data_IF_312487256971
#
_entry.id   IF_312487256971
#
_cell.length_a   1.000
_cell.length_b   1.000
_cell.length_c   1.000
_cell.angle_alpha   90.00
_cell.angle_beta   90.00
_cell.angle_gamma   90.00
#
_symmetry.space_group_name_H-M   'P 1'
#
loop_
_entity.id
_entity.type
_entity.pdbx_description
1 polymer ?
#
# COMPACT_ATOMS: atom_id res chain seq x y z
N UNK A 1 -58.48 -21.08 46.44
CA UNK A 1 -57.64 -21.15 47.63
C UNK A 1 -56.25 -21.65 47.30
N UNK A 2 -55.44 -21.29 47.78
CA UNK A 2 -54.87 -20.44 48.79
C UNK A 2 -53.85 -18.92 48.04
N UNK A 3 -54.24 -17.91 48.04
CA UNK A 3 -53.31 -16.92 49.23
C UNK A 3 -52.15 -17.66 49.72
N UNK A 4 -50.75 -16.43 48.92
CA UNK A 4 -49.87 -16.72 50.24
C UNK A 4 -49.58 -15.50 49.90
N UNK A 5 -49.13 -14.90 51.11
CA UNK A 5 -49.27 -13.30 51.31
C UNK A 5 -47.43 -13.65 52.75
N UNK A 6 -46.16 -12.94 52.08
CA UNK A 6 -45.68 -12.75 52.93
C UNK A 6 -44.85 -11.89 52.15
N UNK A 7 -44.78 -10.47 52.48
CA UNK A 7 -44.77 -9.58 53.38
C UNK A 7 -42.81 -9.87 54.14
N UNK A 8 -41.84 -8.43 53.92
CA UNK A 8 -42.10 -6.84 54.22
C UNK A 8 -40.38 -6.00 53.85
N UNK A 9 -41.10 -5.05 53.94
CA UNK A 9 -39.81 -3.80 54.29
C UNK A 9 -39.40 -3.72 53.36
N UNK A 10 -39.74 -1.94 52.55
CA UNK A 10 -39.79 -0.78 53.17
C UNK A 10 -38.53 -0.04 53.00
N UNK A 11 -38.22 1.27 52.28
CA UNK A 11 -37.23 2.33 52.76
C UNK A 11 -35.90 1.90 51.58
N UNK A 12 -35.21 2.87 51.38
CA UNK A 12 -35.43 3.91 51.03
C UNK A 12 -34.97 4.65 49.42
N UNK A 13 -35.52 5.29 48.52
CA UNK A 13 -35.30 6.87 48.28
C UNK A 13 -33.88 7.20 48.38
N UNK A 14 -33.34 8.27 47.26
CA UNK A 14 -32.17 8.86 47.15
C UNK A 14 -31.00 9.11 48.30
N UNK A 15 -29.71 9.22 47.19
CA UNK A 15 -28.57 10.10 47.26
C UNK A 15 -28.33 10.73 46.32
N UNK A 16 -28.52 11.61 45.18
CA UNK A 16 -28.11 12.26 44.63
C UNK A 16 -26.57 12.61 45.09
N UNK A 17 -25.41 11.93 44.39
CA UNK A 17 -24.35 12.04 44.27
C UNK A 17 -23.69 12.58 43.34
N UNK A 18 -23.18 14.14 43.10
CA UNK A 18 -22.41 14.60 41.60
C UNK A 18 -20.92 13.80 42.24
N UNK A 19 -21.14 13.18 40.71
CA UNK A 19 -19.28 12.64 40.19
C UNK A 19 -18.64 14.00 39.78
N UNK A 20 -18.30 14.82 40.37
CA UNK A 20 -17.02 14.89 40.42
C UNK A 20 -16.26 14.75 39.13
N UNK A 21 -15.77 15.07 37.93
CA UNK A 21 -14.89 14.64 37.28
C UNK A 21 -13.94 15.51 37.65
N UNK A 22 -13.07 14.93 38.31
CA UNK A 22 -11.49 15.63 38.24
C UNK A 22 -10.86 15.40 36.94
N UNK A 23 -10.73 15.99 36.25
CA UNK A 23 -10.06 15.94 34.81
C UNK A 23 -8.66 15.86 35.33
N UNK A 24 -8.08 14.86 35.65
CA UNK A 24 -6.31 14.53 34.64
C UNK A 24 -6.68 13.80 33.16
N UNK A 25 -5.74 14.15 32.57
CA UNK A 25 -5.88 14.48 31.29
C UNK A 25 -5.23 13.30 30.73
N UNK A 26 -5.74 11.86 30.95
CA UNK A 26 -5.45 10.62 30.18
C UNK A 26 -5.53 10.65 28.86
N UNK A 27 -4.66 10.63 28.22
CA UNK A 27 -4.41 10.31 26.74
C UNK A 27 -5.12 9.00 26.66
N UNK A 28 -6.79 8.68 26.65
CA UNK A 28 -7.57 7.78 26.21
C UNK A 28 -7.31 7.65 24.81
N UNK A 29 -6.80 6.68 24.32
CA UNK A 29 -6.36 6.00 23.04
C UNK A 29 -7.60 5.03 22.96
N UNK A 30 -8.82 4.85 22.10
CA UNK A 30 -10.05 4.38 21.90
C UNK A 30 -9.67 2.77 21.60
N UNK A 31 -9.45 2.41 22.98
CA UNK A 31 -9.85 0.05 22.47
C UNK A 31 -10.88 -0.26 21.77
N UNK A 32 -10.96 0.68 20.72
CA UNK A 32 -12.43 -0.17 20.21
C UNK A 32 -12.16 -1.75 19.79
N UNK A 33 -13.20 -2.12 20.02
CA UNK A 33 -13.87 -3.39 19.96
C UNK A 33 -14.11 -3.89 18.93
N UNK A 34 -13.58 -4.93 18.46
CA UNK A 34 -13.85 -5.22 16.98
C UNK A 34 -14.96 -6.46 17.04
N UNK A 35 -16.40 -6.02 16.96
CA UNK A 35 -17.64 -6.79 16.56
C UNK A 35 -17.25 -7.89 15.94
N UNK A 36 -17.22 -8.87 16.07
CA UNK A 36 -17.03 -10.40 15.19
C UNK A 36 -18.41 -10.71 14.65
N UNK A 37 -19.37 -10.05 14.30
CA UNK A 37 -20.70 -10.67 13.67
C UNK A 37 -21.39 -9.80 12.74
N UNK A 38 -20.78 -10.31 11.50
CA UNK A 38 -21.28 -10.43 10.12
C UNK A 38 -20.91 -11.48 9.42
N UNK A 39 -21.91 -12.61 8.77
CA UNK A 39 -22.39 -13.77 8.32
C UNK A 39 -22.90 -13.51 6.88
N UNK A 40 -22.62 -14.90 6.57
CA UNK A 40 -21.72 -15.16 5.17
C UNK A 40 -22.45 -15.17 3.83
N UNK A 41 -21.62 -14.06 2.71
CA UNK A 41 -21.88 -14.66 1.68
C UNK A 41 -20.53 -14.96 0.62
N UNK A 42 -20.56 -15.87 0.32
CA UNK A 42 -19.60 -16.37 -0.73
C UNK A 42 -19.74 -15.13 -2.05
N UNK A 43 -17.77 -14.26 -1.58
CA UNK A 43 -17.27 -13.35 -2.28
C UNK A 43 -16.14 -14.42 -2.80
N UNK A 44 -16.05 -14.69 -3.98
CA UNK A 44 -14.59 -14.77 -4.47
C UNK A 44 -13.76 -13.55 -4.96
N UNK A 45 -13.18 -13.14 -3.20
CA UNK A 45 -12.63 -12.10 -2.98
C UNK A 45 -11.01 -12.05 -3.44
N UNK A 46 -10.97 -12.05 -4.50
CA UNK A 46 -9.09 -12.51 -5.02
C UNK A 46 -8.85 -11.51 -4.26
N UNK A 47 -8.68 -10.93 -3.15
CA UNK A 47 -7.09 -10.70 -2.89
C UNK A 47 -6.44 -10.90 -3.26
N UNK A 48 -5.90 -9.46 -3.89
CA UNK A 48 -4.83 -8.91 -4.72
C UNK A 48 -3.49 -9.69 -3.73
N UNK A 49 -2.38 -10.43 -3.83
CA UNK A 49 -1.39 -10.76 -3.29
C UNK A 49 -1.03 -9.35 -3.06
N UNK A 50 -1.48 -8.32 -2.79
CA UNK A 50 0.06 -7.45 -2.28
C UNK A 50 0.69 -7.33 -1.11
N UNK A 51 1.43 -8.14 -1.28
CA UNK A 51 2.46 -8.55 -0.02
C UNK A 51 2.69 -6.88 -0.35
N UNK A 52 2.77 -5.63 0.66
CA UNK A 52 2.47 -4.75 0.73
C UNK A 52 4.60 -4.94 0.16
N UNK A 53 4.46 -4.07 -0.96
CA UNK A 53 5.74 -3.62 -0.91
C UNK A 53 6.19 -2.52 -0.11
N UNK A 54 7.71 -2.73 -0.05
CA UNK A 54 7.74 -1.22 0.87
C UNK A 54 8.10 -0.38 0.20
N UNK A 55 7.31 0.26 0.02
CA UNK A 55 7.15 2.05 -0.06
C UNK A 55 7.80 2.51 0.86
N UNK A 56 8.97 2.39 1.13
CA UNK A 56 9.67 3.25 2.61
C UNK A 56 9.99 5.10 2.14
N UNK A 57 9.53 5.00 0.56
CA UNK A 57 9.40 6.59 0.52
C UNK A 57 8.25 6.66 -0.05
N UNK A 58 7.98 7.86 0.68
CA UNK A 58 6.85 8.76 0.86
C UNK A 58 6.49 8.80 -0.42
N UNK A 59 5.72 8.52 -1.51
CA UNK A 59 5.42 8.96 -3.06
C UNK A 59 5.31 10.11 -3.07
N UNK A 60 5.92 10.66 -4.13
CA UNK A 60 6.50 12.36 -5.17
C UNK A 60 5.04 12.49 -5.15
N UNK A 61 4.97 14.13 -4.81
CA UNK A 61 4.17 14.36 -5.55
C UNK A 61 3.08 14.33 -6.90
N UNK A 62 4.56 13.95 -7.93
CA UNK A 62 4.75 13.72 -9.10
C UNK A 62 3.96 12.16 -9.30
N UNK A 63 4.59 11.22 -8.21
CA UNK A 63 4.01 10.07 -8.80
C UNK A 63 2.28 9.83 -7.62
N UNK A 64 1.91 11.05 -7.02
CA UNK A 64 0.46 10.79 -6.52
C UNK A 64 -0.09 11.56 -7.93
N UNK A 65 0.22 12.32 -8.56
CA UNK A 65 -0.70 12.67 -9.65
C UNK A 65 -0.31 11.66 -10.48
N UNK A 66 0.35 10.75 -11.28
CA UNK A 66 0.30 9.78 -12.05
C UNK A 66 -0.83 8.61 -11.33
N UNK A 67 -0.65 8.65 -10.11
CA UNK A 67 -1.91 7.91 -9.54
C UNK A 67 -3.31 7.93 -9.59
N UNK A 68 -3.27 9.46 -9.57
CA UNK A 68 -4.78 9.62 -9.77
C UNK A 68 -4.75 9.72 -11.49
N UNK A 69 -4.14 10.14 -12.40
CA UNK A 69 -4.22 9.91 -13.55
C UNK A 69 -4.57 8.16 -13.70
N UNK A 70 -4.16 7.58 -13.55
CA UNK A 70 -4.36 6.30 -13.94
C UNK A 70 -5.86 5.58 -12.98
N UNK A 71 -6.02 6.27 -11.56
CA UNK A 71 -7.36 5.73 -11.00
C UNK A 71 -8.01 6.20 -12.04
N UNK A 72 -8.69 7.82 -12.55
CA UNK A 72 -9.34 8.86 -13.23
C UNK A 72 -9.12 7.88 -15.03
N UNK A 73 -8.47 7.24 -15.68
CA UNK A 73 -8.26 6.40 -16.63
C UNK A 73 -9.11 5.32 -16.28
N UNK A 74 -8.85 4.46 -15.30
CA UNK A 74 -9.46 3.29 -15.19
C UNK A 74 -10.62 3.48 -14.38
N UNK A 75 -11.10 4.65 -13.71
CA UNK A 75 -12.67 5.14 -14.01
C UNK A 75 -13.59 5.28 -15.41
N UNK A 76 -12.99 5.87 -16.23
CA UNK A 76 -13.38 6.29 -17.52
C UNK A 76 -13.75 5.19 -18.33
N UNK A 77 -12.86 4.40 -18.42
CA UNK A 77 -13.15 2.49 -18.93
C UNK A 77 -14.01 1.85 -18.41
N UNK A 78 -14.44 2.03 -17.11
CA UNK A 78 -15.50 1.58 -16.82
C UNK A 78 -16.43 2.23 -16.40
N UNK A 79 -17.51 1.73 -17.64
CA UNK A 79 -18.94 1.87 -18.04
C UNK A 79 -20.07 1.53 -17.55
N UNK A 80 -19.78 0.41 -16.41
CA UNK A 80 -20.82 -0.34 -15.88
C UNK A 80 -20.75 0.14 -14.67
N UNK A 81 -21.82 0.79 -13.59
CA UNK A 81 -22.24 1.73 -12.85
C UNK A 81 -21.75 0.84 -11.70
N UNK A 82 -22.08 -0.31 -11.03
CA UNK A 82 -21.70 -1.49 -10.35
C UNK A 82 -19.96 -1.54 -10.05
N UNK A 83 -19.52 -2.07 -11.29
CA UNK A 83 -17.83 -1.72 -11.79
C UNK A 83 -17.35 -0.69 -11.19
N UNK A 84 -18.04 0.52 -12.00
CA UNK A 84 -17.41 1.88 -11.04
C UNK A 84 -17.31 2.08 -9.96
N UNK A 85 -18.39 1.75 -8.70
CA UNK A 85 -18.73 1.79 -7.59
C UNK A 85 -17.71 1.16 -6.85
N UNK A 86 -17.83 -0.45 -7.21
CA UNK A 86 -16.19 -1.35 -6.69
C UNK A 86 -15.14 -0.89 -6.99
N UNK A 87 -14.64 -0.08 -8.05
CA UNK A 87 -13.35 0.38 -8.13
C UNK A 87 -13.07 2.10 -7.25
N UNK A 88 -14.18 2.50 -7.43
CA UNK A 88 -13.94 3.88 -6.61
C UNK A 88 -14.14 2.94 -4.82
N UNK A 89 -14.66 2.34 -4.62
CA UNK A 89 -14.30 1.72 -3.07
C UNK A 89 -12.60 1.36 -2.80
N UNK A 90 -12.29 0.18 -4.14
CA UNK A 90 -11.13 -0.15 -3.94
C UNK A 90 -10.10 0.93 -4.18
N UNK A 91 -10.27 1.85 -4.97
CA UNK A 91 -9.27 3.48 -4.66
C UNK A 91 -9.24 4.21 -3.28
N UNK A 92 -9.91 4.03 -3.12
CA UNK A 92 -10.40 4.98 -1.27
C UNK A 92 -9.86 4.12 0.02
N UNK A 93 -9.97 2.64 -0.45
CA UNK A 93 -9.00 1.56 0.60
C UNK A 93 -7.95 1.85 0.43
N UNK A 94 -7.05 1.89 -0.72
CA UNK A 94 -5.67 1.68 -1.14
C UNK A 94 -5.05 3.02 -0.59
N UNK A 95 -5.72 4.38 -0.62
CA UNK A 95 -5.44 5.77 -0.31
C UNK A 95 -5.51 5.67 0.76
N UNK A 96 -6.19 5.07 1.87
CA UNK A 96 -6.13 4.72 3.22
C UNK A 96 -5.45 4.04 3.68
N UNK A 97 -4.70 3.02 3.07
CA UNK A 97 -3.99 2.32 3.64
C UNK A 97 -2.15 2.95 3.10
N UNK A 98 -1.93 3.59 2.04
CA UNK A 98 -0.94 4.01 1.56
C UNK A 98 -0.96 5.77 2.54
N UNK A 99 -1.79 6.05 2.88
CA UNK A 99 -1.89 7.20 4.00
C UNK A 99 -1.51 6.88 5.60
N UNK A 100 -2.02 5.70 5.48
CA UNK A 100 -1.49 5.22 7.03
C UNK A 100 -0.02 4.81 7.30
N UNK A 101 0.47 3.99 6.19
CA UNK A 101 2.13 3.78 6.21
C UNK A 101 2.64 5.42 6.31
N UNK A 102 1.94 5.84 5.28
CA UNK A 102 3.03 7.43 5.48
C UNK A 102 3.18 8.22 6.81
N UNK A 103 1.93 8.35 7.22
CA UNK A 103 1.88 8.74 8.44
C UNK A 103 2.83 7.79 9.41
N UNK A 104 2.58 6.42 9.22
CA UNK A 104 3.64 5.55 10.24
C UNK A 104 5.35 6.05 9.93
N UNK A 105 6.15 5.85 8.73
CA UNK A 105 6.95 6.22 8.67
C UNK A 105 7.83 7.66 8.85
N UNK A 106 7.05 8.26 8.99
CA UNK A 106 7.04 9.74 8.83
C UNK A 106 6.96 10.59 10.03
N UNK A 107 7.79 11.96 10.37
CA UNK A 107 7.45 12.41 11.84
C UNK A 107 7.72 13.86 11.42
N UNK A 108 7.09 14.25 10.51
CA UNK A 108 7.00 15.63 9.24
C UNK A 108 5.56 15.94 9.01
N UNK A 109 5.35 17.32 9.66
CA UNK A 109 4.14 17.79 9.43
C UNK A 109 3.55 17.92 8.22
N UNK A 110 4.64 18.13 7.47
CA UNK A 110 4.06 18.43 6.04
C UNK A 110 3.72 17.04 5.18
N UNK A 111 4.77 16.03 5.68
CA UNK A 111 4.03 14.64 5.34
C UNK A 111 3.04 14.13 5.88
N UNK A 112 2.67 14.36 7.03
CA UNK A 112 1.08 14.00 7.81
C UNK A 112 0.14 14.72 7.35
N UNK A 113 0.43 16.05 6.44
CA UNK A 113 -0.63 16.77 5.90
C UNK A 113 -1.13 16.51 4.52
N UNK A 114 -0.22 15.62 3.80
CA UNK A 114 -0.21 15.10 2.61
C UNK A 114 -1.35 13.34 2.22
N UNK A 115 -0.18 12.71 3.78
CA UNK A 115 -1.15 11.85 3.91
C UNK A 115 -2.80 12.07 4.29
N UNK A 116 -3.37 12.95 5.26
CA UNK A 116 -5.08 13.61 5.14
C UNK A 116 -4.96 14.08 3.87
N UNK A 117 -5.01 14.92 2.44
CA UNK A 117 -5.18 14.80 1.69
C UNK A 117 -5.58 13.43 1.03
N UNK A 118 -4.59 12.92 0.72
CA UNK A 118 -5.77 11.21 0.73
C UNK A 118 -6.40 10.59 1.19
N UNK A 119 -6.63 10.95 2.33
CA UNK A 119 -8.03 10.54 3.47
C UNK A 119 -8.81 11.80 2.58
N UNK A 120 -8.54 12.58 2.82
CA UNK A 120 -10.49 13.38 2.22
C UNK A 120 -10.52 12.65 0.39
N UNK A 121 -9.51 12.40 -0.59
CA UNK A 121 -9.83 12.04 -1.79
C UNK A 121 -10.44 11.03 -1.40
N UNK A 122 -9.99 9.89 -0.63
CA UNK A 122 -10.37 8.60 -0.37
C UNK A 122 -12.04 8.91 0.17
N UNK A 123 -12.55 9.69 0.81
CA UNK A 123 -13.77 10.17 1.18
C UNK A 123 -14.73 10.81 0.01
N UNK A 124 -14.19 11.37 -0.73
CA UNK A 124 -14.54 11.93 -2.31
C UNK A 124 -14.49 11.05 -2.86
N UNK A 125 -14.62 9.77 -2.80
CA UNK A 125 -14.82 8.41 -3.92
C UNK A 125 -15.94 7.57 -3.31
N UNK A 126 -15.98 7.49 -1.31
CA UNK A 126 -16.81 7.14 -0.91
C UNK A 126 -18.57 7.94 -1.26
N UNK A 127 -18.57 9.01 -1.53
CA UNK A 127 -19.44 10.00 -1.18
C UNK A 127 -19.87 9.88 -3.08
N UNK A 128 -18.80 9.56 -3.41
CA UNK A 128 -19.30 9.09 -5.53
C UNK A 128 -19.85 8.05 -5.49
N UNK A 129 -19.28 7.07 -4.17
CA UNK A 129 -20.16 5.51 -4.90
C UNK A 129 -21.63 5.71 -3.92
N UNK A 130 -21.26 6.30 -2.96
CA UNK A 130 -22.90 6.33 -2.39
C UNK A 130 -24.26 6.94 -3.66
N UNK A 131 -23.86 8.00 -4.27
CA UNK A 131 -24.47 8.44 -4.98
C UNK A 131 -25.15 7.86 -5.73
N UNK A 132 -24.37 6.72 -5.98
CA UNK A 132 -24.75 5.76 -7.14
C UNK A 132 -25.39 4.77 -6.42
N UNK A 133 -25.97 4.95 -4.87
CA UNK A 133 -26.40 3.06 -4.48
C UNK A 133 -27.93 2.91 -4.94
N UNK A 134 -28.68 4.09 -5.54
CA UNK A 134 -30.16 3.79 -5.58
C UNK A 134 -29.93 3.43 -7.23
N UNK A 135 -28.49 3.23 -8.26
CA UNK A 135 -28.69 2.88 -9.78
C UNK A 135 -27.87 1.18 -9.54
N UNK A 136 -27.65 0.59 -8.51
CA UNK A 136 -27.02 -0.53 -8.07
C UNK A 136 -27.99 -1.44 -7.73
N UNK A 137 -27.56 -2.91 -7.84
CA UNK A 137 -28.12 -3.83 -7.06
C UNK A 137 -28.02 -3.73 -5.60
N UNK A 138 -29.18 -4.48 -5.13
CA UNK A 138 -29.00 -4.92 -3.45
C UNK A 138 -28.15 -5.34 -2.88
N UNK A 139 -27.57 -6.55 -3.61
CA UNK A 139 -26.25 -7.45 -2.58
C UNK A 139 -25.42 -6.68 -2.98
N UNK A 140 -25.03 -5.64 -3.53
CA UNK A 140 -23.71 -4.45 -4.11
C UNK A 140 -23.96 -3.66 -3.41
N UNK A 141 -25.09 -2.91 -3.16
CA UNK A 141 -25.45 -2.00 -1.64
C UNK A 141 -24.95 -2.83 -0.53
N UNK A 142 -25.41 -3.54 0.09
CA UNK A 142 -24.91 -4.26 1.29
C UNK A 142 -23.66 -4.08 1.50
N UNK A 143 -23.26 -4.83 0.58
CA UNK A 143 -21.09 -4.54 0.51
C UNK A 143 -20.62 -3.48 0.55
N UNK A 144 -21.74 -2.59 -0.29
CA UNK A 144 -20.93 -1.18 -0.34
C UNK A 144 -21.20 0.00 1.03
N UNK A 145 -21.96 -0.59 1.91
CA UNK A 145 -21.95 -0.18 3.37
C UNK A 145 -21.39 -0.84 4.08
N UNK A 146 -21.20 -2.28 4.15
CA UNK A 146 -20.18 -3.09 4.76
C UNK A 146 -18.75 -1.96 4.61
N UNK A 147 -18.32 -1.83 3.50
CA UNK A 147 -17.01 -1.56 2.84
C UNK A 147 -16.86 0.33 3.66
N UNK A 148 -18.20 0.63 3.34
CA UNK A 148 -17.88 2.18 3.58
C UNK A 148 -17.75 2.17 5.19
N UNK A 149 -18.48 1.48 6.00
CA UNK A 149 -18.87 1.59 7.44
C UNK A 149 -16.90 1.39 8.09
N UNK A 150 -16.03 0.18 7.27
CA UNK A 150 -15.08 -0.16 7.48
C UNK A 150 -13.89 1.26 7.53
N UNK A 151 -13.99 1.64 6.29
CA UNK A 151 -13.77 3.05 5.65
C UNK A 151 -13.25 4.09 6.49
N UNK A 152 -14.62 4.17 7.02
CA UNK A 152 -15.10 5.09 8.18
C UNK A 152 -14.72 5.24 9.76
N UNK A 153 -14.63 3.83 9.78
CA UNK A 153 -13.97 3.53 10.80
C UNK A 153 -12.34 4.17 11.19
N UNK A 154 -11.74 3.00 10.21
CA UNK A 154 -10.45 3.63 9.88
C UNK A 154 -10.08 4.95 9.63
N UNK A 155 -11.05 5.94 8.85
CA UNK A 155 -10.73 7.37 8.69
C UNK A 155 -10.72 7.91 10.02
N UNK A 156 -11.45 7.73 11.06
CA UNK A 156 -11.65 8.16 12.54
C UNK A 156 -10.50 8.01 13.06
N UNK A 157 -9.83 6.75 12.96
CA UNK A 157 -8.53 6.18 13.85
C UNK A 157 -7.61 6.86 13.35
N UNK A 158 -7.33 7.19 12.29
CA UNK A 158 -5.92 7.76 11.59
C UNK A 158 -6.11 9.41 11.83
N UNK A 159 -7.42 9.96 11.37
CA UNK A 159 -7.63 11.60 11.96
C UNK A 159 -7.09 11.61 13.59
N UNK A 160 -7.63 10.73 14.18
CA UNK A 160 -7.44 10.90 15.75
C UNK A 160 -5.79 10.85 15.96
N UNK A 161 -5.05 9.78 15.24
CA UNK A 161 -3.54 9.77 15.34
C UNK A 161 -3.01 11.05 14.91
N UNK A 162 -3.42 11.05 13.67
CA UNK A 162 -2.74 12.05 13.04
C UNK A 162 -3.10 13.87 13.77
N UNK A 163 -3.73 13.69 14.48
CA UNK A 163 -4.04 15.36 15.18
C UNK A 163 -2.96 15.20 16.24
N UNK A 164 -3.00 13.97 17.37
CA UNK A 164 -2.33 13.56 18.43
C UNK A 164 -0.51 13.55 17.98
N UNK A 165 -0.53 13.33 17.25
CA UNK A 165 0.73 13.07 16.18
C UNK A 165 1.45 14.25 16.03
N UNK A 166 0.59 15.14 15.49
CA UNK A 166 0.68 16.71 14.90
C UNK A 166 0.92 17.66 15.97
N UNK A 167 0.32 17.74 17.32
CA UNK A 167 0.38 18.04 18.33
C UNK A 167 1.52 18.03 19.18
N UNK A 168 2.23 16.63 19.35
CA UNK A 168 3.03 16.51 19.63
C UNK A 168 4.48 16.76 19.36
N UNK A 169 4.67 16.95 17.84
CA UNK A 169 5.18 17.44 16.64
C UNK A 169 5.32 18.76 16.80
N UNK A 170 4.44 19.26 16.84
CA UNK A 170 4.43 21.02 17.18
C UNK A 170 5.35 20.91 18.75
N UNK A 171 4.86 20.72 20.03
CA UNK A 171 5.40 20.52 21.25
C UNK A 171 7.03 20.25 20.93
N UNK A 172 7.62 19.29 20.33
CA UNK A 172 8.67 19.53 20.11
C UNK A 172 9.30 20.64 19.32
N UNK A 173 8.74 21.11 18.64
CA UNK A 173 9.34 22.06 17.76
C UNK A 173 9.76 22.85 18.99
N UNK A 174 8.58 23.51 20.00
CA UNK A 174 8.42 24.32 20.30
C UNK A 174 9.53 24.03 21.89
N UNK A 175 10.52 22.69 21.77
CA UNK A 175 11.21 22.43 22.93
C UNK A 175 10.79 21.36 23.80
N UNK A 176 9.88 21.02 23.86
CA UNK A 176 9.05 20.39 24.88
C UNK A 176 9.77 18.82 25.02
N UNK A 177 10.57 18.67 25.85
CA UNK A 177 11.23 17.14 26.08
C UNK A 177 10.57 15.88 26.23
N UNK A 178 9.29 16.09 26.93
CA UNK A 178 8.28 15.30 27.32
C UNK A 178 7.69 14.85 26.41
N UNK A 179 6.87 15.80 25.35
CA UNK A 179 6.81 15.57 24.11
C UNK A 179 6.94 14.15 23.16
N UNK A 180 8.67 14.51 23.49
CA UNK A 180 9.84 13.25 22.54
C UNK A 180 9.14 11.55 23.34
N UNK A 181 9.19 11.81 24.45
CA UNK A 181 8.42 10.62 25.42
C UNK A 181 7.07 10.06 24.56
N UNK A 182 6.29 11.10 25.12
CA UNK A 182 4.76 10.84 24.62
C UNK A 182 5.05 10.55 23.25
N UNK A 183 5.86 10.92 22.29
CA UNK A 183 5.33 10.58 20.71
C UNK A 183 6.04 9.04 20.50
N UNK A 184 7.56 8.65 21.13
CA UNK A 184 7.89 7.12 21.03
C UNK A 184 6.71 6.56 21.99
N UNK A 185 5.91 6.27 22.78
CA UNK A 185 4.90 5.76 23.24
C UNK A 185 3.55 5.37 22.24
N UNK A 186 3.18 7.13 21.69
CA UNK A 186 2.43 6.62 20.51
C UNK A 186 2.44 5.66 19.23
N UNK A 187 3.64 5.95 19.16
CA UNK A 187 4.79 5.18 18.27
C UNK A 187 4.67 3.67 18.37
N UNK A 188 4.83 2.82 20.29
CA UNK A 188 5.29 1.81 20.04
C UNK A 188 3.25 1.41 20.17
N UNK A 189 2.60 2.24 20.74
CA UNK A 189 1.02 1.62 21.06
C UNK A 189 0.93 1.28 19.21
N UNK A 190 1.05 2.00 18.31
CA UNK A 190 0.99 2.04 16.89
C UNK A 190 1.76 0.63 16.03
N UNK A 191 2.85 0.43 16.73
CA UNK A 191 3.13 -0.84 16.03
C UNK A 191 2.59 -2.02 16.85
N UNK A 192 2.03 -2.17 18.04
CA UNK A 192 1.44 -3.21 18.87
C UNK A 192 -0.05 -3.28 18.24
N UNK A 193 -0.97 -2.21 18.08
CA UNK A 193 -2.12 -2.07 17.04
C UNK A 193 -2.03 -2.88 15.47
N UNK A 194 -0.79 -2.24 15.13
CA UNK A 194 -0.62 -2.76 14.00
C UNK A 194 -0.17 -4.51 13.57
N UNK A 195 0.36 -4.33 14.39
CA UNK A 195 0.43 -6.48 15.00
C UNK A 195 -0.66 -7.10 15.78
N UNK A 196 -1.52 -6.41 16.10
CA UNK A 196 -2.63 -7.03 16.31
C UNK A 196 -3.95 -7.47 15.27
N UNK A 197 -3.51 -6.16 14.22
CA UNK A 197 -4.85 -6.15 12.86
C UNK A 197 -4.38 -7.04 12.37
N UNK A 198 -2.67 -7.36 12.16
CA UNK A 198 -2.20 -8.38 11.01
C UNK A 198 -3.13 -9.44 11.49
N UNK A 199 -2.81 -10.20 12.48
CA UNK A 199 -2.92 -11.36 13.50
C UNK A 199 -4.43 -11.54 13.01
N UNK A 200 -5.42 -10.70 12.96
CA UNK A 200 -6.92 -11.08 12.46
C UNK A 200 -7.06 -11.26 11.01
N UNK A 201 -6.14 -10.19 10.67
CA UNK A 201 -6.56 -10.57 9.03
C UNK A 201 -6.10 -11.90 8.99
N UNK A 202 -4.79 -12.74 9.50
CA UNK A 202 -4.30 -13.93 9.19
C UNK A 202 -5.33 -14.48 9.29
N UNK A 203 -5.66 -14.65 10.88
CA UNK A 203 -7.38 -15.88 11.30
C UNK A 203 -8.21 -15.47 10.09
N UNK A 204 -8.19 -14.78 9.75
CA UNK A 204 -9.73 -14.41 8.69
C UNK A 204 -9.77 -15.45 7.33
N UNK A 205 -7.93 -14.88 7.12
CA UNK A 205 -7.41 -15.74 5.68
C UNK A 205 -7.60 -16.93 5.98
N UNK A 206 -7.09 -17.11 7.30
CA UNK A 206 -6.77 -18.89 7.76
C UNK A 206 -8.74 -19.95 7.63
N UNK A 207 -9.77 -18.65 8.23
CA UNK A 207 -11.09 -19.14 8.11
C UNK A 207 -11.74 -19.15 6.86
N UNK A 208 -11.01 -18.60 5.99
CA UNK A 208 -11.35 -18.51 5.06
C UNK A 208 -10.78 -19.70 3.61
N UNK A 209 -9.93 -20.16 3.80
CA UNK A 209 -9.34 -20.61 3.44
C UNK A 209 -9.70 -22.52 3.78
N UNK A 210 -10.20 -22.43 5.42
CA UNK A 210 -10.48 -23.86 5.75
C UNK A 210 -12.18 -24.03 5.26
N UNK A 211 -12.69 -23.02 5.31
CA UNK A 211 -14.35 -22.69 4.26
C UNK A 211 -13.87 -23.41 3.03
N UNK A 212 -13.10 -22.80 2.58
CA UNK A 212 -12.86 -23.20 1.07
C UNK A 212 -12.18 -24.66 0.50
N UNK A 213 -11.75 -25.09 1.49
CA UNK A 213 -11.42 -26.72 1.44
C UNK A 213 -12.60 -27.81 1.96
N UNK A 214 -13.31 -26.95 2.58
CA UNK A 214 -14.73 -27.75 3.26
C UNK A 214 -15.51 -27.90 2.25
N UNK A 215 -15.73 -26.80 1.14
CA UNK A 215 -16.86 -26.59 -0.14
C UNK A 215 -15.97 -27.81 -1.39
N UNK A 216 -14.64 -27.65 -1.15
CA UNK A 216 -13.45 -28.18 -2.39
C UNK A 216 -14.17 -29.52 -1.84
N UNK A 217 -14.02 -30.56 -0.81
CA UNK A 217 -14.26 -31.60 -0.23
C UNK A 217 -15.92 -32.02 -0.39
N UNK A 218 -16.86 -30.82 -0.09
CA UNK A 218 -18.10 -31.26 -0.99
C UNK A 218 -18.35 -31.86 -1.91
N UNK A 219 -18.15 -30.45 -3.14
CA UNK A 219 -18.18 -30.94 -4.19
C UNK A 219 -17.46 -31.99 -4.75
N UNK A 220 -16.29 -32.79 -4.34
CA UNK A 220 -15.55 -33.76 -4.98
C UNK A 220 -16.59 -35.05 -4.81
N UNK A 221 -17.36 -34.80 -3.48
CA UNK A 221 -18.06 -35.79 -3.00
C UNK A 221 -19.02 -36.22 -3.70
N UNK A 222 -19.99 -34.51 -3.98
CA UNK A 222 -20.82 -34.61 -5.22
C UNK A 222 -20.32 -35.24 -6.11
N UNK A 223 -19.21 -34.59 -6.95
CA UNK A 223 -18.82 -35.36 -8.38
C UNK A 223 -18.75 -36.96 -8.16
N UNK A 224 -18.16 -37.35 -7.06
CA UNK A 224 -17.89 -39.12 -7.00
C UNK A 224 -19.13 -39.60 -6.76
N UNK A 225 -20.38 -38.97 -6.49
CA UNK A 225 -21.83 -39.72 -6.76
C UNK A 225 -22.25 -39.18 -8.18
N UNK A 226 -21.42 -38.89 -9.20
CA UNK A 226 -22.05 -38.55 -10.85
C UNK A 226 -22.54 -37.18 -10.81
N UNK A 227 -22.57 -36.14 -9.84
CA UNK A 227 -22.80 -34.88 -10.01
C UNK A 227 -22.17 -33.83 -11.25
N UNK A 228 -22.59 -33.85 -12.55
CA UNK A 228 -21.75 -33.08 -13.54
C UNK A 228 -21.53 -32.03 -13.32
N UNK A 229 -22.54 -31.25 -12.40
CA UNK A 229 -22.62 -29.52 -11.98
C UNK A 229 -21.51 -29.51 -10.45
N UNK A 230 -21.36 -30.26 -10.27
CA UNK A 230 -20.07 -30.63 -9.12
C UNK A 230 -19.00 -30.15 -9.72
N UNK A 231 -18.51 -31.18 -10.15
CA UNK A 231 -17.98 -31.77 -10.75
C UNK A 231 -17.39 -30.45 -11.93
N UNK A 232 -18.19 -30.04 -12.88
CA UNK A 232 -17.42 -28.64 -13.17
C UNK A 232 -17.47 -27.62 -12.67
N UNK A 233 -17.67 -27.39 -10.94
CA UNK A 233 -17.50 -26.40 -10.31
C UNK A 233 -16.28 -26.28 -9.29
N UNK A 234 -16.35 -27.94 -9.37
CA UNK A 234 -14.12 -28.48 -8.97
C UNK A 234 -13.53 -28.14 -9.78
N UNK A 235 -13.76 -28.40 -10.94
CA UNK A 235 -13.31 -28.10 -11.71
C UNK A 235 -12.04 -26.61 -12.46
N UNK A 236 -13.70 -25.75 -11.74
CA UNK A 236 -12.83 -24.33 -11.97
C UNK A 236 -12.31 -23.72 -10.88
N UNK A 237 -12.92 -24.47 -9.21
CA UNK A 237 -12.48 -24.04 -8.54
C UNK A 237 -10.62 -24.54 -8.66
N UNK A 238 -10.25 -25.69 -8.80
CA UNK A 238 -9.07 -25.80 -9.04
C UNK A 238 -8.13 -25.41 -10.24
N UNK A 239 -8.86 -24.81 -11.42
CA UNK A 239 -8.35 -23.97 -12.65
C UNK A 239 -7.54 -22.50 -11.90
N UNK A 240 -8.57 -22.31 -11.07
CA UNK A 240 -8.66 -20.12 -10.14
C UNK A 240 -7.78 -20.83 -9.16
N UNK A 241 -7.17 -21.88 -8.89
CA UNK A 241 -6.13 -22.00 -7.74
C UNK A 241 -4.77 -22.21 -8.33
N UNK A 242 -4.89 -23.09 -9.50
CA UNK A 242 -3.42 -23.19 -10.15
C UNK A 242 -3.23 -21.78 -10.82
N UNK A 243 -3.98 -21.03 -11.06
CA UNK A 243 -3.98 -19.79 -11.70
C UNK A 243 -3.15 -18.78 -10.37
N UNK A 244 -4.13 -18.70 -9.34
CA UNK A 244 -3.48 -17.71 -8.49
C UNK A 244 -2.26 -18.09 -7.99
N UNK A 245 -1.74 -19.17 -7.80
CA UNK A 245 -0.06 -20.46 -7.64
C UNK A 245 0.63 -19.39 -8.50
N UNK A 246 0.28 -19.54 -9.85
CA UNK A 246 1.09 -19.06 -11.15
C UNK A 246 1.77 -18.02 -10.70
N UNK A 247 0.35 -16.70 -10.46
CA UNK A 247 0.34 -15.45 -10.59
C UNK A 247 1.37 -14.62 -8.84
N UNK A 248 1.43 -15.79 -7.85
CA UNK A 248 2.31 -16.03 -6.78
C UNK A 248 3.90 -16.05 -7.17
N UNK A 249 3.88 -17.01 -7.74
CA UNK A 249 5.30 -17.29 -8.59
C UNK A 249 5.80 -16.10 -9.00
N UNK A 250 5.03 -15.78 -10.40
CA UNK A 250 5.42 -14.65 -11.12
C UNK A 250 5.74 -13.61 -10.25
N UNK A 251 4.94 -13.04 -9.24
CA UNK A 251 5.30 -12.04 -8.68
C UNK A 251 6.57 -12.24 -7.63
N UNK A 252 6.98 -13.16 -7.17
CA UNK A 252 8.04 -13.67 -6.56
C UNK A 252 8.90 -13.72 -7.29
N UNK A 253 9.15 -14.13 -8.45
CA UNK A 253 10.17 -14.01 -8.92
C UNK A 253 10.62 -12.06 -9.83
N UNK A 254 9.06 -11.85 -9.97
CA UNK A 254 9.72 -10.71 -10.46
C UNK A 254 10.03 -9.38 -9.42
N UNK A 255 9.55 -10.01 -8.04
CA UNK A 255 10.40 -8.88 -6.80
C UNK A 255 11.88 -9.50 -6.48
N UNK A 256 12.03 -10.68 -6.55
CA UNK A 256 13.51 -11.24 -6.85
C UNK A 256 14.60 -10.70 -7.54
N UNK A 257 14.36 -10.21 -9.10
CA UNK A 257 14.49 -9.19 -10.04
C UNK A 257 14.51 -7.95 -9.77
N UNK A 258 13.80 -7.40 -9.05
CA UNK A 258 13.46 -6.13 -8.54
C UNK A 258 14.60 -5.57 -7.23
N UNK A 259 14.68 -6.62 -6.69
CA UNK A 259 15.45 -6.60 -5.85
C UNK A 259 17.26 -7.30 -6.35
N UNK A 260 17.61 -6.92 -6.93
CA UNK A 260 18.82 -7.88 -7.40
C UNK A 260 19.07 -6.56 -8.32
N UNK A 261 18.40 -6.09 -9.16
CA UNK A 261 18.45 -4.91 -9.50
C UNK A 261 18.36 -3.69 -8.94
N UNK A 262 18.01 -3.64 -7.51
CA UNK A 262 18.45 -3.06 -6.81
C UNK A 262 19.05 -2.86 -6.07
N UNK A 263 19.85 -4.02 -5.92
CA UNK A 263 20.98 -4.13 -5.13
C UNK A 263 22.45 -4.07 -6.14
N UNK A 264 22.30 -4.18 -7.61
CA UNK A 264 23.39 -2.99 -8.36
C UNK A 264 22.63 -2.45 -8.54
N UNK A 265 22.22 -1.57 -8.32
CA UNK A 265 22.03 0.51 -8.57
C UNK A 265 22.92 0.69 -7.77
N UNK A 266 22.35 -0.10 -6.26
CA UNK A 266 23.02 0.37 -5.27
C UNK A 266 24.78 0.22 -4.90
N UNK A 267 24.83 -0.89 -5.83
CA UNK A 267 26.72 -1.16 -6.27
C UNK A 267 27.24 -0.04 -6.65
N UNK A 268 26.25 0.37 -8.07
CA UNK A 268 26.85 1.55 -8.90
C UNK A 268 26.87 2.71 -7.73
N UNK A 269 26.14 3.18 -6.98
CA UNK A 269 25.56 3.95 -6.11
C UNK A 269 26.67 4.07 -5.07
N UNK A 270 27.89 3.02 -4.52
CA UNK A 270 28.77 3.26 -3.86
C UNK A 270 29.85 4.11 -4.39
N UNK A 271 29.81 5.04 -3.05
CA UNK A 271 30.74 6.68 -3.50
C UNK A 271 32.36 5.73 -3.43
N UNK A 272 33.21 6.03 -4.39
CA UNK A 272 34.43 5.63 -4.46
C UNK A 272 34.75 4.32 -5.18
N UNK A 273 33.33 3.91 -6.04
CA UNK A 273 33.36 3.10 -6.91
C UNK A 273 33.56 3.35 -8.45
N UNK A 274 33.39 4.73 -8.62
CA UNK A 274 33.40 4.83 -10.36
C UNK A 274 34.91 5.52 -10.77
N UNK A 275 36.14 3.97 -10.20
CA UNK A 275 37.00 4.03 -10.86
C UNK A 275 37.43 4.18 -12.73
N UNK A 276 37.66 5.40 -12.80
CA UNK A 276 37.74 5.14 -14.48
C UNK A 276 38.81 4.21 -15.07
N UNK A 277 39.38 4.17 -16.25
CA UNK A 277 40.25 3.07 -16.54
C UNK A 277 41.66 3.46 -16.03
N UNK A 278 41.53 4.75 -15.70
CA UNK A 278 43.65 4.91 -15.12
C UNK A 278 43.35 4.54 -13.56
N UNK A 279 42.23 4.09 -12.94
CA UNK A 279 42.02 4.06 -11.27
C UNK A 279 41.49 5.09 -10.73
N UNK A 280 40.71 6.43 -11.82
CA UNK A 280 41.11 8.07 -10.66
C UNK A 280 39.05 7.72 -10.53
N UNK A 281 38.77 8.42 -9.27
CA UNK A 281 37.52 8.32 -8.66
C UNK A 281 37.26 9.32 -9.16
N UNK A 282 36.12 9.66 -9.52
CA UNK A 282 35.65 10.70 -10.70
C UNK A 282 34.67 11.76 -9.17
N UNK A 283 34.54 10.58 -8.68
CA UNK A 283 33.26 10.97 -7.16
C UNK A 283 34.24 11.74 -6.39
N UNK A 284 35.39 11.33 -6.17
CA UNK A 284 36.21 11.93 -4.77
C UNK A 284 36.77 12.97 -5.44
N UNK A 285 36.15 13.96 -7.24
CA UNK A 285 36.91 14.89 -7.03
C UNK A 285 38.12 14.58 -8.48
N UNK A 286 38.57 13.76 -8.80
CA UNK A 286 39.77 13.31 -9.10
C UNK A 286 39.86 12.99 -11.03
N UNK A 287 40.85 13.60 -11.87
CA UNK A 287 40.82 13.15 -13.62
C UNK A 287 41.88 12.71 -13.48
N UNK A 288 42.12 12.06 -14.42
CA UNK A 288 43.17 11.54 -14.75
C UNK A 288 43.64 12.16 -15.81
N UNK A 289 44.95 13.30 -15.47
CA UNK A 289 45.58 13.95 -16.46
C UNK A 289 47.06 13.04 -16.93
N UNK A 290 46.74 12.93 -18.88
CA UNK A 290 47.78 12.19 -19.54
C UNK A 290 49.03 13.06 -19.40
N UNK A 291 49.48 14.66 -19.34
CA UNK A 291 50.41 14.64 -19.48
C UNK A 291 51.14 14.79 -17.87
N UNK A 292 50.92 14.21 -17.27
CA UNK A 292 51.23 13.66 -15.66
C UNK A 292 51.42 12.38 -15.58
N UNK A 293 50.32 11.65 -15.92
CA UNK A 293 49.95 10.56 -15.90
C UNK A 293 49.69 9.81 -14.58
N UNK A 294 48.72 10.71 -13.68
CA UNK A 294 48.39 10.50 -12.68
C UNK A 294 46.86 11.24 -12.62
N UNK A 295 46.32 11.02 -11.34
CA UNK A 295 45.00 11.45 -10.95
C UNK A 295 44.96 12.55 -10.60
N UNK A 296 44.44 13.73 -10.84
CA UNK A 296 44.45 15.02 -10.04
C UNK A 296 43.24 15.30 -9.52
N UNK A 297 43.15 16.54 -9.20
CA UNK A 297 42.16 17.03 -7.99
C UNK A 297 42.71 19.06 -8.63
N UNK A 298 41.70 19.42 -9.40
CA UNK A 298 41.67 20.94 -9.95
C UNK A 298 42.34 21.72 -8.51
N UNK A 299 41.55 21.62 -7.60
CA UNK A 299 41.62 22.13 -6.62
C UNK A 299 42.74 22.24 -5.52
N UNK A 300 43.53 21.47 -5.41
CA UNK A 300 44.72 20.96 -4.83
C UNK A 300 45.67 21.05 -5.45
N UNK A 301 45.89 20.85 -6.50
CA UNK A 301 47.50 21.02 -7.38
C UNK A 301 47.04 22.27 -8.72
N UNK A 302 48.15 22.83 -9.06
CA UNK A 302 48.11 23.19 -10.43
C UNK A 302 48.32 22.80 -11.61
N UNK A 303 46.74 22.95 -12.02
CA UNK A 303 46.12 22.83 -13.17
C UNK A 303 46.69 23.17 -14.10
N UNK A 304 47.60 22.34 -14.92
CA UNK A 304 47.61 23.20 -16.45
C UNK A 304 46.76 22.60 -17.50
N UNK A 305 46.67 23.55 -18.57
CA UNK A 305 45.72 23.53 -19.32
C UNK A 305 46.17 22.25 -20.73
N UNK A 306 46.93 21.37 -20.51
CA UNK A 306 46.86 20.05 -20.86
C UNK A 306 46.19 19.08 -20.52
N UNK A 307 45.52 19.55 -19.14
CA UNK A 307 44.96 18.36 -17.82
C UNK A 307 43.76 18.46 -18.17
N UNK A 308 43.25 19.31 -19.35
CA UNK A 308 41.50 19.82 -19.23
C UNK A 308 41.04 18.18 -19.75
N UNK A 309 39.84 18.01 -19.12
CA UNK A 309 39.41 16.64 -19.46
C UNK A 309 37.84 17.14 -20.50
N UNK A 310 38.27 16.79 -21.78
CA UNK A 310 37.47 17.20 -22.92
C UNK A 310 36.03 16.81 -22.31
N UNK A 311 35.64 17.63 -21.63
CA UNK A 311 33.72 17.75 -21.55
C UNK A 311 33.14 16.93 -23.03
N UNK A 312 33.62 17.06 -23.43
CA UNK A 312 32.88 15.91 -25.06
C UNK A 312 33.07 14.52 -24.76
N UNK A 313 34.30 14.09 -24.20
CA UNK A 313 34.52 12.31 -24.45
C UNK A 313 33.51 11.48 -23.68
N UNK A 314 32.41 12.09 -22.24
CA UNK A 314 31.45 11.31 -21.78
C UNK A 314 30.19 11.38 -22.72
N UNK A 315 29.87 12.35 -23.91
CA UNK A 315 29.14 12.33 -25.01
C UNK A 315 29.66 11.44 -26.17
N UNK A 316 30.95 11.14 -26.61
CA UNK A 316 31.31 10.09 -27.35
C UNK A 316 31.17 8.85 -26.82
N UNK A 317 31.36 8.20 -25.58
CA UNK A 317 31.19 7.49 -24.77
C UNK A 317 29.72 6.46 -24.81
N UNK A 318 28.52 7.56 -24.72
CA UNK A 318 27.23 7.55 -25.12
C UNK A 318 27.07 7.36 -26.71
N UNK A 319 28.07 7.69 -27.55
CA UNK A 319 27.64 7.22 -29.13
C UNK A 319 28.05 6.37 -29.44
N UNK A 320 29.40 6.20 -28.94
CA UNK A 320 29.90 4.25 -29.60
C UNK A 320 29.75 3.11 -29.23
N UNK A 321 28.33 3.46 -28.12
CA UNK A 321 27.82 2.35 -27.45
C UNK A 321 26.56 2.20 -28.03
N UNK A 322 26.68 3.07 -29.13
CA UNK A 322 25.26 2.68 -29.95
C UNK A 322 25.30 2.27 -31.49
N UNK A 323 26.68 2.22 -31.71
CA UNK A 323 27.40 1.54 -33.09
C UNK A 323 27.42 -0.22 -32.36
N UNK A 324 27.99 -0.48 -31.25
CA UNK A 324 27.70 -2.23 -30.88
C UNK A 324 26.48 -2.88 -30.35
N UNK A 325 25.56 -2.23 -30.39
CA UNK A 325 24.37 -3.00 -29.96
C UNK A 325 24.07 -2.95 -28.67
N UNK A 326 24.29 -2.09 -27.45
CA UNK A 326 23.90 -1.92 -26.21
C UNK A 326 22.76 -0.69 -26.35
N UNK A 327 21.86 -1.44 -26.78
CA UNK A 327 20.20 -1.19 -25.67
C UNK A 327 19.96 -0.15 -25.05
N UNK A 328 19.65 0.97 -25.72
CA UNK A 328 19.09 2.04 -24.97
C UNK A 328 18.57 2.41 -23.73
N UNK A 329 18.63 3.22 -22.85
CA UNK A 329 17.83 3.06 -21.62
C UNK A 329 16.29 3.39 -21.16
N UNK A 330 15.98 3.86 -22.99
CA UNK A 330 14.67 3.63 -23.42
C UNK A 330 14.03 1.91 -23.34
N UNK A 331 14.99 0.88 -23.61
CA UNK A 331 14.28 0.15 -24.17
C UNK A 331 13.43 -1.30 -23.53
N UNK A 332 13.55 -0.63 -22.22
CA UNK A 332 13.16 -1.45 -21.22
C UNK A 332 11.52 -0.59 -21.16
N UNK A 333 10.88 0.45 -21.39
CA UNK A 333 9.75 0.77 -22.00
C UNK A 333 9.24 0.44 -23.13
N UNK A 334 10.00 0.68 -24.19
CA UNK A 334 9.74 0.15 -25.45
C UNK A 334 9.64 -1.22 -25.89
N UNK A 335 10.28 -2.54 -24.64
CA UNK A 335 9.72 -3.66 -24.62
C UNK A 335 8.73 -3.66 -24.09
N UNK A 336 8.16 -3.15 -23.16
CA UNK A 336 6.92 -3.44 -22.43
C UNK A 336 6.00 -3.00 -22.75
N UNK A 337 5.69 -1.85 -23.63
CA UNK A 337 4.74 -1.04 -24.69
C UNK A 337 4.65 -2.43 -25.64
N UNK A 338 5.77 -2.47 -26.35
CA UNK A 338 5.36 -3.78 -27.54
C UNK A 338 4.75 -4.87 -26.94
N UNK A 339 5.65 -5.32 -25.66
CA UNK A 339 4.47 -6.91 -25.17
C UNK A 339 3.36 -6.55 -24.58
N UNK A 340 2.51 -5.28 -24.19
CA UNK A 340 1.65 -5.06 -24.01
C UNK A 340 0.58 -4.77 -25.35
N UNK A 341 0.88 -4.13 -26.38
CA UNK A 341 1.08 -4.23 -27.74
C UNK A 341 0.19 -5.73 -28.17
N UNK A 342 1.18 -6.41 -28.04
CA UNK A 342 1.16 -7.53 -28.67
C UNK A 342 0.06 -8.44 -27.69
N UNK A 343 -0.05 -8.37 -26.18
CA UNK A 343 -0.89 -8.96 -25.84
C UNK A 343 -2.56 -8.35 -26.04
N UNK A 344 -2.61 -7.45 -26.27
CA UNK A 344 -3.74 -6.45 -26.86
C UNK A 344 -4.15 -7.03 -28.27
N UNK A 345 -3.62 -7.48 -29.16
CA UNK A 345 -3.30 -7.50 -29.99
C UNK A 345 -3.91 -9.18 -29.70
N UNK A 346 -3.21 -9.76 -29.18
CA UNK A 346 -3.66 -11.23 -29.29
C UNK A 346 -5.41 -11.77 -28.56
N UNK A 347 -5.76 -10.49 -27.77
CA UNK A 347 -7.04 -10.37 -27.37
C UNK A 347 -8.19 -9.66 -28.66
N UNK A 348 -7.72 -9.22 -29.83
CA UNK A 348 -8.81 -8.79 -30.67
C UNK A 348 -8.10 -10.02 -31.70
N UNK A 349 -8.98 -10.69 -31.65
CA UNK A 349 -8.74 -11.60 -33.35
C UNK A 349 -8.87 -11.25 -33.98
N UNK A 350 -7.25 -11.06 -35.32
CA UNK A 350 -7.20 -10.85 -36.42
C UNK A 350 -8.77 -11.90 -37.89
N UNK A 351 -9.22 -10.57 -37.49
CA UNK A 351 -10.38 -10.57 -38.68
C UNK A 351 -9.95 -9.95 -39.62
N UNK A 352 -8.72 -10.32 -40.66
CA UNK A 352 -8.94 -10.45 -41.85
C UNK A 352 -10.16 -11.18 -42.89
#
# INVERSE_FOLDING_TARGET
MKKYILYTMIFSLAFLGAVTVQAEDEIVVPTLYVDATASPELVSEEIIDEEVETADTVPSAFGLWWRGVRENVSLAFTFNVEKKVEKRLQFAEERMELAERIIENSDSVEVTEKAQAMVERANAFMEKAEAKKSEIQETVVQRLEETKARIETHKSTINQFVEVKKDLLSRIQAGDEAARNELELLHQQRREYNIQRQEVIKAQREIQEQRREEVKALLKQRADEGDDQAAGQLERMEANEQQVQIRIEEREENRVELQEQAQERREEMIVGGDKDIHGCIGSAGYTWCVSKEKCLRPFEEEWEDSCIPNMGANQERRMEGIENGETSPTQPFNNMIQKEVQKAKALIGDDE
#
